data_IF_701834497089
#
_entry.id   IF_701834497089
#
_cell.length_a   1.000
_cell.length_b   1.000
_cell.length_c   1.000
_cell.angle_alpha   90.00
_cell.angle_beta   90.00
_cell.angle_gamma   90.00
#
_symmetry.space_group_name_H-M   'P 1'
#
loop_
_entity.id
_entity.type
_entity.pdbx_description
1 polymer ?
2 non-polymer ?
3 non-polymer ?
4 water ?
#
# COMPACT_ATOMS: atom_id res chain seq x y z
N UNK A 6 13.79 20.88 -15.12
CA UNK A 6 13.91 20.84 -13.63
C UNK A 6 13.91 19.41 -13.06
N UNK A 7 14.54 19.24 -11.90
CA UNK A 7 14.51 17.96 -11.17
C UNK A 7 13.74 18.08 -9.85
N UNK A 8 12.61 17.39 -9.79
CA UNK A 8 11.69 17.48 -8.65
C UNK A 8 12.26 16.76 -7.43
N UNK A 9 12.13 17.38 -6.26
CA UNK A 9 12.70 16.83 -5.02
C UNK A 9 12.04 15.49 -4.62
N UNK A 10 12.87 14.51 -4.29
CA UNK A 10 12.38 13.28 -3.70
C UNK A 10 12.81 13.20 -2.24
N UNK A 11 11.92 12.71 -1.39
CA UNK A 11 12.25 12.46 0.00
C UNK A 11 13.22 11.27 0.15
N UNK A 12 13.87 11.19 1.31
CA UNK A 12 14.66 10.03 1.64
C UNK A 12 13.71 8.88 1.98
N UNK A 13 14.17 7.68 1.63
CA UNK A 13 13.52 6.44 2.06
C UNK A 13 13.35 6.42 3.59
N UNK A 14 14.35 6.92 4.32
CA UNK A 14 14.23 6.99 5.79
C UNK A 14 13.00 7.77 6.25
N UNK A 15 12.69 8.86 5.55
CA UNK A 15 11.48 9.63 5.90
C UNK A 15 10.20 8.87 5.54
N UNK A 16 10.18 8.27 4.35
CA UNK A 16 9.06 7.42 3.97
C UNK A 16 8.81 6.32 5.03
N UNK A 17 9.87 5.61 5.42
CA UNK A 17 9.75 4.58 6.47
C UNK A 17 9.22 5.18 7.78
N UNK A 18 9.74 6.33 8.19
CA UNK A 18 9.27 6.94 9.44
C UNK A 18 7.80 7.32 9.34
N UNK A 19 7.37 7.85 8.19
CA UNK A 19 5.94 8.12 7.96
C UNK A 19 5.09 6.84 8.12
N UNK A 20 5.50 5.77 7.43
CA UNK A 20 4.78 4.49 7.51
C UNK A 20 4.59 4.05 8.99
N UNK A 21 5.70 4.08 9.74
CA UNK A 21 5.75 3.77 11.20
C UNK A 21 4.81 4.63 12.03
N UNK A 22 4.72 5.91 11.70
CA UNK A 22 3.80 6.82 12.38
C UNK A 22 2.35 6.64 11.96
N UNK A 23 2.07 5.67 11.10
CA UNK A 23 0.70 5.46 10.62
C UNK A 23 0.27 6.45 9.54
N UNK A 24 1.24 7.04 8.85
CA UNK A 24 0.98 7.99 7.77
C UNK A 24 1.15 7.30 6.41
N UNK A 25 0.76 8.01 5.35
CA UNK A 25 0.87 7.51 4.00
C UNK A 25 2.05 8.14 3.29
N UNK A 26 2.50 7.48 2.23
CA UNK A 26 3.56 8.00 1.40
C UNK A 26 3.10 7.78 -0.03
N UNK A 27 3.83 8.36 -0.98
CA UNK A 27 3.53 8.16 -2.37
C UNK A 27 4.76 7.51 -2.96
N UNK A 28 4.57 6.42 -3.69
CA UNK A 28 5.69 5.76 -4.33
C UNK A 28 5.52 5.81 -5.86
N UNK A 29 6.55 6.31 -6.54
CA UNK A 29 6.61 6.30 -8.00
C UNK A 29 7.47 5.14 -8.51
N UNK A 30 7.00 4.41 -9.51
CA UNK A 30 7.97 3.64 -10.31
C UNK A 30 8.17 4.24 -11.69
N UNK A 31 9.42 4.54 -12.03
CA UNK A 31 9.79 5.06 -13.36
C UNK A 31 9.71 3.98 -14.45
N UNK A 32 8.49 3.53 -14.72
CA UNK A 32 8.22 2.29 -15.45
C UNK A 32 6.84 2.31 -16.13
N UNK A 33 5.90 3.07 -15.57
CA UNK A 33 4.53 3.14 -16.08
C UNK A 33 4.21 4.48 -16.74
N UNK A 37 4.22 6.38 -12.61
CA UNK A 37 2.98 6.06 -11.91
C UNK A 37 3.16 6.07 -10.38
N UNK A 38 2.40 6.94 -9.73
CA UNK A 38 2.44 7.09 -8.28
C UNK A 38 1.28 6.38 -7.60
N UNK A 39 1.60 5.67 -6.52
CA UNK A 39 0.61 5.01 -5.68
C UNK A 39 0.66 5.63 -4.30
N UNK A 40 -0.49 5.75 -3.67
CA UNK A 40 -0.56 6.10 -2.25
C UNK A 40 -0.40 4.80 -1.47
N UNK A 41 0.46 4.80 -0.45
CA UNK A 41 0.77 3.58 0.28
C UNK A 41 0.78 3.86 1.76
N UNK A 42 0.07 3.04 2.54
CA UNK A 42 0.30 2.96 3.99
C UNK A 42 0.37 1.50 4.45
N UNK A 43 0.68 1.29 5.73
CA UNK A 43 0.73 -0.06 6.30
C UNK A 43 -0.70 -0.50 6.61
N UNK A 44 -1.08 -1.72 6.20
CA UNK A 44 -2.45 -2.16 6.38
C UNK A 44 -2.88 -2.13 7.84
N UNK A 45 -1.96 -2.44 8.76
CA UNK A 45 -2.33 -2.50 10.19
C UNK A 45 -2.66 -1.11 10.76
N UNK A 46 -2.19 -0.09 10.04
CA UNK A 46 -2.39 1.30 10.42
C UNK A 46 -3.66 1.90 9.79
N UNK A 47 -4.47 1.06 9.13
CA UNK A 47 -5.68 1.56 8.48
C UNK A 47 -6.65 2.13 9.51
N UNK A 48 -7.13 3.35 9.24
CA UNK A 48 -8.19 3.99 10.04
C UNK A 48 -9.29 4.45 9.07
N UNK A 49 -10.50 4.75 9.58
CA UNK A 49 -11.53 5.32 8.70
C UNK A 49 -11.04 6.58 7.97
N UNK A 50 -10.30 7.44 8.66
CA UNK A 50 -9.78 8.68 8.07
C UNK A 50 -8.78 8.42 6.95
N UNK A 51 -7.84 7.49 7.17
CA UNK A 51 -6.87 7.24 6.09
C UNK A 51 -7.49 6.52 4.91
N UNK A 52 -8.40 5.58 5.16
CA UNK A 52 -9.09 4.93 4.04
C UNK A 52 -9.90 5.98 3.26
N UNK A 53 -10.68 6.80 3.98
CA UNK A 53 -11.45 7.91 3.36
C UNK A 53 -10.58 8.78 2.44
N UNK A 54 -9.39 9.13 2.92
CA UNK A 54 -8.40 9.87 2.13
C UNK A 54 -7.98 9.13 0.86
N UNK A 55 -7.57 7.87 1.01
CA UNK A 55 -7.29 6.98 -0.14
C UNK A 55 -8.46 6.85 -1.14
N UNK A 56 -9.66 6.62 -0.62
CA UNK A 56 -10.87 6.52 -1.46
C UNK A 56 -11.05 7.78 -2.31
N UNK A 57 -10.84 8.93 -1.69
CA UNK A 57 -10.93 10.20 -2.37
C UNK A 57 -10.04 10.29 -3.61
N UNK A 58 -8.83 9.74 -3.55
CA UNK A 58 -7.88 9.87 -4.65
C UNK A 58 -7.57 8.60 -5.45
N UNK A 59 -8.28 7.51 -5.18
CA UNK A 59 -8.06 6.26 -5.90
C UNK A 59 -8.68 6.28 -7.28
N UNK A 60 -7.96 5.68 -8.22
CA UNK A 60 -8.45 5.49 -9.57
C UNK A 60 -9.52 4.40 -9.63
N UNK A 61 -9.57 3.56 -8.61
CA UNK A 61 -10.51 2.45 -8.58
C UNK A 61 -10.36 1.56 -7.36
N UNK A 62 -9.51 0.56 -7.46
CA UNK A 62 -9.44 -0.45 -6.41
C UNK A 62 -8.56 -0.01 -5.25
N UNK A 63 -8.91 -0.47 -4.06
CA UNK A 63 -8.01 -0.35 -2.92
C UNK A 63 -7.46 -1.75 -2.66
N UNK A 64 -6.14 -1.86 -2.69
CA UNK A 64 -5.45 -3.14 -2.65
C UNK A 64 -4.62 -3.31 -1.38
N UNK A 65 -4.40 -4.55 -0.98
CA UNK A 65 -3.66 -4.87 0.22
C UNK A 65 -2.55 -5.87 -0.15
N UNK A 66 -1.35 -5.34 -0.48
CA UNK A 66 -0.18 -6.18 -0.77
C UNK A 66 0.15 -6.92 0.47
N UNK A 67 0.41 -8.22 0.31
CA UNK A 67 0.70 -9.10 1.42
C UNK A 67 1.93 -9.94 1.13
N UNK A 68 2.70 -10.13 2.18
CA UNK A 68 3.82 -11.05 2.17
C UNK A 68 3.33 -12.48 1.78
N UNK A 69 4.19 -13.24 1.09
CA UNK A 69 3.86 -14.61 0.67
C UNK A 69 3.39 -15.54 1.78
N UNK A 70 3.98 -15.42 2.96
CA UNK A 70 3.64 -16.26 4.12
C UNK A 70 2.23 -15.96 4.60
N UNK A 71 1.82 -14.69 4.51
CA UNK A 71 0.45 -14.33 4.84
C UNK A 71 -0.48 -14.94 3.82
N UNK A 72 -0.11 -14.86 2.54
CA UNK A 72 -0.97 -15.35 1.48
C UNK A 72 -1.16 -16.88 1.61
N UNK A 73 -0.07 -17.61 1.91
CA UNK A 73 -0.16 -19.05 2.12
C UNK A 73 -1.16 -19.31 3.24
N UNK A 74 -1.00 -18.61 4.37
CA UNK A 74 -1.92 -18.76 5.50
C UNK A 74 -3.40 -18.50 5.15
N UNK A 75 -3.64 -17.52 4.28
CA UNK A 75 -5.00 -17.19 3.82
C UNK A 75 -5.50 -18.06 2.64
N UNK A 76 -4.61 -18.88 2.07
CA UNK A 76 -5.00 -19.72 0.94
C UNK A 76 -5.03 -18.95 -0.36
N UNK A 77 -4.26 -17.87 -0.40
CA UNK A 77 -4.10 -17.06 -1.58
C UNK A 77 -2.81 -17.55 -2.25
N UNK A 78 -2.92 -18.67 -2.97
CA UNK A 78 -1.76 -19.32 -3.59
C UNK A 78 -1.28 -18.56 -4.83
N UNK A 79 -0.04 -18.84 -5.29
CA UNK A 79 0.45 -18.17 -6.50
C UNK A 79 -0.49 -18.34 -7.71
N UNK A 80 -1.21 -19.47 -7.78
CA UNK A 80 -2.23 -19.69 -8.82
C UNK A 80 -3.16 -18.49 -9.02
N UNK A 92 -8.27 -8.22 -11.20
CA UNK A 92 -8.49 -8.50 -9.78
C UNK A 92 -9.80 -9.25 -9.58
N UNK A 93 -9.72 -10.56 -9.35
CA UNK A 93 -10.96 -11.30 -9.07
C UNK A 93 -11.14 -11.69 -7.60
N UNK A 94 -10.05 -11.77 -6.84
CA UNK A 94 -10.26 -12.00 -5.42
C UNK A 94 -10.45 -10.65 -4.74
N UNK A 95 -11.65 -10.44 -4.23
CA UNK A 95 -11.92 -9.33 -3.31
C UNK A 95 -12.48 -9.90 -2.00
N UNK A 96 -12.16 -9.24 -0.87
CA UNK A 96 -12.64 -9.70 0.43
C UNK A 96 -13.19 -8.57 1.30
N UNK A 97 -14.05 -8.96 2.24
CA UNK A 97 -14.47 -8.14 3.36
C UNK A 97 -14.23 -8.99 4.61
N UNK A 98 -13.95 -8.34 5.73
CA UNK A 98 -14.04 -8.99 7.04
C UNK A 98 -15.41 -9.63 7.18
N UNK A 99 -15.47 -10.87 7.67
CA UNK A 99 -16.77 -11.51 7.85
C UNK A 99 -17.57 -10.81 8.95
N UNK A 100 -16.91 -10.53 10.07
CA UNK A 100 -17.59 -10.03 11.29
C UNK A 100 -17.32 -8.55 11.53
N UNK A 101 -18.20 -7.90 12.29
CA UNK A 101 -18.00 -6.54 12.79
C UNK A 101 -17.96 -5.38 11.79
N UNK A 102 -18.67 -5.52 10.67
CA UNK A 102 -18.73 -4.45 9.67
C UNK A 102 -20.18 -4.28 9.18
N UNK A 103 -20.43 -3.22 8.41
CA UNK A 103 -21.72 -3.05 7.71
C UNK A 103 -21.75 -3.83 6.39
N UNK A 104 -21.93 -3.15 5.27
CA UNK A 104 -21.93 -3.85 3.98
C UNK A 104 -20.50 -4.10 3.44
N UNK A 105 -19.52 -3.33 3.91
CA UNK A 105 -18.12 -3.59 3.59
C UNK A 105 -17.47 -2.45 2.83
N UNK A 106 -18.31 -1.51 2.38
CA UNK A 106 -17.85 -0.45 1.51
C UNK A 106 -17.44 0.84 2.23
N UNK A 107 -17.89 1.05 3.45
CA UNK A 107 -17.52 2.28 4.18
C UNK A 107 -16.01 2.31 4.45
N UNK A 108 -15.47 3.51 4.66
CA UNK A 108 -14.09 3.71 5.05
C UNK A 108 -13.76 2.88 6.28
N UNK A 109 -14.66 2.92 7.25
CA UNK A 109 -14.51 2.16 8.48
C UNK A 109 -14.51 0.65 8.26
N UNK A 110 -15.39 0.16 7.38
CA UNK A 110 -15.44 -1.25 7.02
C UNK A 110 -14.16 -1.73 6.31
N UNK A 111 -13.70 -0.94 5.34
CA UNK A 111 -12.50 -1.26 4.58
C UNK A 111 -11.27 -1.21 5.48
N UNK A 112 -11.22 -0.24 6.40
CA UNK A 112 -10.13 -0.15 7.39
C UNK A 112 -10.08 -1.41 8.26
N UNK A 113 -11.23 -1.83 8.80
CA UNK A 113 -11.32 -3.12 9.52
C UNK A 113 -10.81 -4.31 8.67
N UNK A 114 -11.30 -4.42 7.44
CA UNK A 114 -10.88 -5.50 6.54
C UNK A 114 -9.35 -5.52 6.38
N UNK A 115 -8.79 -4.33 6.12
CA UNK A 115 -7.35 -4.18 5.93
C UNK A 115 -6.56 -4.60 7.17
N UNK A 116 -7.01 -4.16 8.34
CA UNK A 116 -6.33 -4.54 9.59
C UNK A 116 -6.36 -6.05 9.83
N UNK A 117 -7.46 -6.68 9.46
CA UNK A 117 -7.61 -8.12 9.62
C UNK A 117 -6.63 -8.88 8.74
N UNK A 118 -6.48 -8.42 7.50
CA UNK A 118 -5.47 -8.97 6.58
C UNK A 118 -4.04 -8.89 7.11
N UNK A 119 -3.73 -7.84 7.87
CA UNK A 119 -2.41 -7.68 8.53
C UNK A 119 -2.28 -8.48 9.85
N UNK A 120 -3.40 -8.89 10.43
CA UNK A 120 -3.40 -9.65 11.71
C UNK A 120 -2.73 -10.99 11.48
N UNK A 121 -1.66 -11.30 12.26
CA UNK A 121 -0.94 -12.54 11.97
C UNK A 121 -1.72 -13.82 12.25
N UNK A 122 -2.94 -13.72 12.81
CA UNK A 122 -3.75 -14.94 13.01
C UNK A 122 -4.95 -15.09 12.09
N UNK A 123 -5.16 -14.13 11.18
CA UNK A 123 -6.32 -14.23 10.27
C UNK A 123 -6.22 -15.41 9.30
N UNK A 124 -7.37 -16.02 9.02
CA UNK A 124 -7.46 -17.16 8.12
C UNK A 124 -8.59 -16.87 7.15
N UNK A 125 -8.75 -17.68 6.11
CA UNK A 125 -9.75 -17.43 5.08
C UNK A 125 -11.14 -17.22 5.63
N UNK A 126 -11.55 -18.01 6.61
CA UNK A 126 -12.93 -17.83 7.01
C UNK A 126 -13.22 -16.66 7.96
N UNK A 127 -12.20 -15.88 8.30
CA UNK A 127 -12.44 -14.56 8.92
C UNK A 127 -12.94 -13.55 7.89
N UNK A 128 -12.92 -13.95 6.63
CA UNK A 128 -13.31 -13.07 5.53
C UNK A 128 -14.48 -13.64 4.72
N UNK A 129 -15.20 -12.75 4.03
CA UNK A 129 -16.20 -13.10 3.01
C UNK A 129 -15.75 -12.66 1.61
N UNK A 130 -16.34 -13.33 0.61
CA UNK A 130 -16.12 -13.05 -0.81
C UNK A 130 -17.50 -13.00 -1.48
N UNK A 131 -17.75 -12.02 -2.37
CA UNK A 131 -16.79 -10.98 -2.77
C UNK A 131 -16.78 -9.84 -1.77
N UNK A 132 -15.91 -8.87 -1.98
CA UNK A 132 -15.71 -7.81 -1.00
C UNK A 132 -15.23 -6.52 -1.61
N UNK A 133 -14.66 -5.65 -0.79
CA UNK A 133 -14.35 -4.30 -1.24
C UNK A 133 -12.87 -3.93 -1.16
N UNK A 134 -12.05 -4.92 -0.86
CA UNK A 134 -10.61 -4.74 -0.72
C UNK A 134 -9.94 -5.87 -1.55
N UNK A 135 -8.87 -5.55 -2.27
CA UNK A 135 -8.18 -6.53 -3.12
C UNK A 135 -6.83 -7.00 -2.53
N UNK A 136 -6.78 -8.24 -2.00
CA UNK A 136 -5.47 -8.73 -1.51
C UNK A 136 -4.51 -9.04 -2.67
N UNK A 137 -3.24 -8.70 -2.51
CA UNK A 137 -2.25 -8.92 -3.56
C UNK A 137 -1.03 -9.61 -2.95
N UNK A 138 -0.43 -10.51 -3.72
CA UNK A 138 0.71 -11.28 -3.25
C UNK A 138 2.01 -10.63 -3.71
N UNK A 139 2.83 -10.21 -2.75
CA UNK A 139 4.14 -9.65 -3.02
C UNK A 139 5.13 -10.82 -3.21
N UNK A 140 6.02 -10.68 -4.18
CA UNK A 140 7.12 -11.62 -4.42
C UNK A 140 8.10 -11.59 -3.26
N UNK A 141 8.52 -12.77 -2.79
CA UNK A 141 9.57 -12.88 -1.77
C UNK A 141 10.82 -12.11 -2.25
N UNK A 142 11.46 -11.37 -1.35
CA UNK A 142 12.60 -10.53 -1.75
C UNK A 142 12.17 -9.06 -1.99
N UNK A 143 10.88 -8.84 -2.17
CA UNK A 143 10.33 -7.47 -2.35
C UNK A 143 10.92 -6.77 -3.56
N UNK A 144 11.17 -5.46 -3.47
CA UNK A 144 11.61 -4.69 -4.67
C UNK A 144 12.96 -5.14 -5.23
N UNK A 145 13.75 -5.83 -4.41
CA UNK A 145 15.00 -6.45 -4.89
C UNK A 145 14.74 -7.57 -5.86
N UNK A 146 13.57 -8.20 -5.72
CA UNK A 146 13.16 -9.30 -6.57
C UNK A 146 12.29 -8.80 -7.70
N UNK A 147 11.25 -8.05 -7.36
CA UNK A 147 10.34 -7.51 -8.36
C UNK A 147 10.07 -6.04 -8.01
N UNK A 148 10.48 -5.10 -8.87
CA UNK A 148 10.37 -3.66 -8.53
C UNK A 148 8.94 -3.07 -8.74
N UNK A 149 7.96 -3.61 -8.02
CA UNK A 149 6.57 -3.19 -8.16
C UNK A 149 6.10 -2.46 -6.92
N UNK A 150 5.02 -1.69 -7.09
CA UNK A 150 4.33 -1.06 -5.97
C UNK A 150 3.87 -2.05 -4.90
N UNK A 151 3.43 -3.22 -5.35
CA UNK A 151 3.00 -4.27 -4.42
C UNK A 151 4.13 -4.61 -3.48
N UNK A 152 5.32 -4.82 -4.04
CA UNK A 152 6.47 -5.21 -3.22
C UNK A 152 6.91 -4.05 -2.36
N UNK A 153 6.86 -2.84 -2.91
CA UNK A 153 7.29 -1.66 -2.16
C UNK A 153 6.46 -1.50 -0.91
N UNK A 154 5.16 -1.73 -1.02
CA UNK A 154 4.27 -1.53 0.12
C UNK A 154 4.61 -2.49 1.25
N UNK A 155 4.77 -3.76 0.91
CA UNK A 155 5.19 -4.76 1.89
C UNK A 155 6.55 -4.41 2.47
N UNK A 156 7.48 -4.00 1.60
CA UNK A 156 8.82 -3.64 2.06
C UNK A 156 8.75 -2.51 3.07
N UNK A 157 8.05 -1.43 2.71
CA UNK A 157 7.92 -0.27 3.63
C UNK A 157 7.32 -0.62 4.98
N UNK A 158 6.24 -1.39 4.98
CA UNK A 158 5.63 -1.85 6.25
C UNK A 158 6.64 -2.64 7.12
N UNK A 159 7.37 -3.55 6.48
CA UNK A 159 8.34 -4.41 7.18
C UNK A 159 9.51 -3.55 7.68
N UNK A 160 9.98 -2.64 6.84
CA UNK A 160 11.05 -1.70 7.23
C UNK A 160 10.65 -0.81 8.41
N UNK A 161 9.36 -0.51 8.52
CA UNK A 161 8.82 0.30 9.61
C UNK A 161 8.64 -0.47 10.90
N UNK A 162 8.99 -1.76 10.88
CA UNK A 162 8.82 -2.61 12.06
C UNK A 162 7.42 -3.16 12.21
N UNK A 163 6.64 -3.13 11.13
CA UNK A 163 5.24 -3.57 11.21
C UNK A 163 5.02 -4.94 10.56
N UNK A 164 3.81 -5.46 10.68
CA UNK A 164 3.42 -6.64 9.90
C UNK A 164 3.64 -6.37 8.41
N UNK A 165 4.13 -7.38 7.66
CA UNK A 165 4.47 -7.18 6.26
C UNK A 165 3.21 -7.14 5.34
N UNK A 166 2.44 -6.05 5.46
CA UNK A 166 1.14 -5.91 4.84
C UNK A 166 0.90 -4.42 4.62
N UNK A 167 0.69 -4.04 3.36
CA UNK A 167 0.41 -2.66 3.00
C UNK A 167 -0.99 -2.44 2.44
N UNK A 168 -1.32 -1.17 2.17
CA UNK A 168 -2.56 -0.76 1.52
C UNK A 168 -2.16 0.23 0.45
N UNK A 169 -2.62 0.02 -0.79
CA UNK A 169 -2.16 0.82 -1.93
C UNK A 169 -3.32 1.20 -2.85
N UNK A 170 -3.16 2.31 -3.56
CA UNK A 170 -4.03 2.60 -4.69
C UNK A 170 -3.26 3.44 -5.69
N UNK A 171 -3.67 3.39 -6.96
CA UNK A 171 -3.10 4.26 -7.96
C UNK A 171 -3.81 5.58 -7.80
N UNK A 172 -3.02 6.65 -7.76
CA UNK A 172 -3.59 7.98 -7.68
C UNK A 172 -4.14 8.37 -9.06
N UNK A 173 -5.38 8.88 -9.06
CA UNK A 173 -6.00 9.43 -10.28
C UNK A 173 -5.04 10.41 -10.95
N UNK A 174 -4.77 10.18 -12.24
CA UNK A 174 -3.78 10.97 -12.96
C UNK A 174 -4.39 12.28 -13.45
N UNK A 177 -2.65 13.01 -16.34
CA UNK A 177 -2.69 11.96 -17.37
C UNK A 177 -1.99 12.37 -18.68
N UNK A 178 -1.29 13.51 -18.65
CA UNK A 178 -0.71 14.10 -19.86
C UNK A 178 0.78 13.89 -20.13
N UNK A 179 1.64 14.07 -19.13
CA UNK A 179 3.11 14.04 -19.35
C UNK A 179 3.97 13.54 -18.17
N UNK A 180 5.11 12.92 -18.49
CA UNK A 180 6.01 12.23 -17.53
C UNK A 180 6.61 13.13 -16.43
N UNK A 181 7.44 14.09 -16.84
CA UNK A 181 7.97 15.14 -15.96
C UNK A 181 6.87 15.87 -15.18
N UNK A 182 5.75 16.13 -15.85
CA UNK A 182 4.56 16.79 -15.28
C UNK A 182 3.85 16.00 -14.17
N UNK A 183 3.75 14.68 -14.33
CA UNK A 183 3.19 13.79 -13.30
C UNK A 183 3.94 13.93 -11.97
N UNK A 184 5.26 13.84 -12.02
CA UNK A 184 6.10 13.89 -10.82
C UNK A 184 5.97 15.22 -10.06
N UNK A 185 5.93 16.33 -10.80
CA UNK A 185 5.78 17.66 -10.20
C UNK A 185 4.42 17.86 -9.53
N UNK A 186 3.36 17.37 -10.17
CA UNK A 186 2.03 17.39 -9.57
C UNK A 186 1.94 16.49 -8.32
N UNK A 187 2.66 15.38 -8.35
CA UNK A 187 2.67 14.46 -7.20
C UNK A 187 3.40 15.10 -6.01
N UNK A 188 4.41 15.92 -6.30
CA UNK A 188 5.23 16.57 -5.27
C UNK A 188 4.40 17.59 -4.50
N UNK A 189 3.62 18.39 -5.25
CA UNK A 189 2.71 19.39 -4.65
C UNK A 189 1.66 18.69 -3.83
N UNK A 190 1.02 17.68 -4.42
CA UNK A 190 -0.02 16.91 -3.75
C UNK A 190 0.52 16.29 -2.47
N UNK A 191 1.71 15.73 -2.54
CA UNK A 191 2.37 15.15 -1.35
C UNK A 191 2.53 16.21 -0.25
N UNK A 192 2.99 17.39 -0.65
CA UNK A 192 3.29 18.47 0.28
C UNK A 192 2.04 19.04 0.90
N UNK A 193 0.97 19.20 0.11
CA UNK A 193 -0.32 19.64 0.65
C UNK A 193 -0.86 18.70 1.71
N UNK A 194 -0.47 17.42 1.65
CA UNK A 194 -0.96 16.47 2.66
C UNK A 194 0.12 15.89 3.57
N UNK A 195 1.33 16.44 3.50
CA UNK A 195 2.42 16.04 4.40
C UNK A 195 3.01 14.67 4.14
N UNK A 196 2.90 14.20 2.90
CA UNK A 196 3.35 12.85 2.56
C UNK A 196 4.75 12.86 1.98
N UNK A 197 5.51 11.79 2.21
CA UNK A 197 6.79 11.61 1.54
C UNK A 197 6.57 11.09 0.13
N UNK A 198 7.48 11.47 -0.76
CA UNK A 198 7.44 11.08 -2.16
C UNK A 198 8.75 10.40 -2.49
N UNK A 199 8.69 9.12 -2.84
CA UNK A 199 9.90 8.38 -3.17
C UNK A 199 9.72 7.57 -4.45
N UNK A 200 10.83 7.06 -4.97
CA UNK A 200 10.78 6.14 -6.10
C UNK A 200 11.14 4.73 -5.64
N UNK A 201 10.66 3.74 -6.38
CA UNK A 201 11.07 2.36 -6.19
C UNK A 201 12.61 2.20 -6.39
N UNK A 202 13.17 2.95 -7.34
CA UNK A 202 14.61 2.96 -7.59
C UNK A 202 15.40 3.30 -6.33
N UNK A 203 15.00 4.36 -5.62
CA UNK A 203 15.61 4.72 -4.34
C UNK A 203 15.38 3.72 -3.20
N UNK A 204 14.20 3.11 -3.18
CA UNK A 204 13.92 2.04 -2.22
C UNK A 204 14.86 0.84 -2.46
N UNK A 205 15.03 0.44 -3.71
CA UNK A 205 15.95 -0.64 -4.07
C UNK A 205 17.35 -0.31 -3.56
N UNK A 206 17.83 0.88 -3.91
CA UNK A 206 19.16 1.30 -3.52
C UNK A 206 19.34 1.32 -2.00
N UNK A 207 18.36 1.85 -1.27
CA UNK A 207 18.43 1.87 0.19
C UNK A 207 18.54 0.45 0.75
N UNK A 208 17.59 -0.40 0.39
CA UNK A 208 17.53 -1.79 0.87
C UNK A 208 18.88 -2.49 0.65
N UNK A 209 19.37 -2.43 -0.59
CA UNK A 209 20.67 -2.99 -0.99
C UNK A 209 21.84 -2.59 -0.11
N UNK A 210 21.76 -1.40 0.47
CA UNK A 210 22.86 -0.87 1.27
C UNK A 210 22.62 -0.95 2.79
N UNK A 211 21.39 -1.21 3.20
CA UNK A 211 21.06 -1.20 4.63
C UNK A 211 20.57 -2.53 5.18
N UNK A 212 20.40 -3.50 4.30
CA UNK A 212 19.81 -4.78 4.67
C UNK A 212 20.67 -5.59 5.64
X LIG B 1 2.55 -3.24 -9.10
X LIG B 1 2.35 -4.04 -10.30
X LIG B 1 3.19 -4.05 -8.07
X LIG B 1 3.44 -2.13 -9.45
X LIG B 1 1.25 -2.75 -8.60
X LIG C 1 10.19 -16.16 -7.34
X LIG C 1 10.95 -17.38 -7.63
X LIG C 1 9.21 -16.48 -6.30
X LIG C 1 11.10 -15.12 -6.88
X LIG C 1 9.52 -15.68 -8.55
X LIG D 1 -20.97 -9.57 13.02
X LIG D 1 -19.91 -9.70 14.02
X LIG D 1 -22.27 -9.76 13.65
X LIG D 1 -20.91 -8.24 12.43
X LIG D 1 -20.80 -10.58 11.97
X LIG E 1 2.07 0.07 -9.92
X LIG F 1 -5.09 15.62 4.32
#
# INVERSE_FOLDING_TARGET
VPRGSHMTRLDSVERAVADIAAGKAVIVIDDEDRENEGDLIFAAEKATPEMVAFMVRYTSGYLCVPLDGAICDRLGLLPMYAVNQDKHGTAYTVTVDARNGIGTGISASDRATTMRLLADPTSVADDFTRPGHVVPLRAKDGGVLRRPGHTEAAVDLARMAGLQPAGAICEIVSQKDEGSMAHTDELRVFADEHGLALITIADLIEWRRKHE
SO4 S O1 O2 O3 O4
SO4 S O1 O2 O3 O4
SO4 S O1 O2 O3 O4
ZN ZN
ZN ZN
#
